data_IF_356768501617
#
_entry.id   IF_356768501617
#
_cell.length_a   1.000
_cell.length_b   1.000
_cell.length_c   1.000
_cell.angle_alpha   90.00
_cell.angle_beta   90.00
_cell.angle_gamma   90.00
#
_symmetry.space_group_name_H-M   'P 1'
#
loop_
_entity.id
_entity.type
_entity.pdbx_description
1 polymer ?
#
# COMPACT_ATOMS: atom_id res chain seq x y z
N UNK A 1 33.50 26.16 -11.73
CA UNK A 1 33.27 24.60 -10.98
C UNK A 1 32.02 25.19 -10.22
N UNK A 2 30.96 24.38 -10.81
CA UNK A 2 29.94 24.57 -10.09
C UNK A 2 30.28 23.28 -9.16
N UNK A 3 29.74 23.20 -7.56
CA UNK A 3 29.89 22.34 -6.97
C UNK A 3 28.96 21.20 -6.78
N UNK A 4 29.28 20.16 -6.32
CA UNK A 4 28.14 18.65 -7.34
C UNK A 4 27.44 18.77 -5.52
N UNK A 5 26.27 19.91 -5.66
CA UNK A 5 25.72 19.88 -4.61
C UNK A 5 24.57 20.36 -4.25
N UNK A 6 23.31 19.96 -5.33
CA UNK A 6 21.93 20.42 -5.04
C UNK A 6 21.27 19.15 -5.28
N UNK A 7 21.34 17.96 -4.51
CA UNK A 7 21.29 16.91 -4.85
C UNK A 7 20.37 16.09 -4.81
N UNK A 8 19.05 17.07 -4.89
CA UNK A 8 17.45 16.41 -4.14
C UNK A 8 17.71 15.68 -6.07
N UNK A 9 16.99 14.19 -6.05
CA UNK A 9 16.73 13.96 -7.49
C UNK A 9 15.38 14.65 -7.53
N UNK A 10 15.18 14.87 -8.86
CA UNK A 10 13.76 15.11 -9.52
C UNK A 10 13.57 13.96 -10.63
N UNK A 11 12.35 14.14 -11.30
CA UNK A 11 11.32 12.88 -11.95
C UNK A 11 10.57 12.47 -11.45
N UNK A 12 10.54 11.44 -11.08
CA UNK A 12 9.14 10.57 -11.13
C UNK A 12 9.20 8.96 -9.96
N UNK A 13 8.71 8.75 -9.86
CA UNK A 13 8.88 7.39 -8.56
C UNK A 13 7.23 6.16 -8.97
N UNK A 14 7.50 5.23 -10.19
CA UNK A 14 5.80 4.30 -9.95
C UNK A 14 5.82 3.05 -9.47
N UNK A 15 5.01 3.52 -8.39
CA UNK A 15 4.35 2.43 -7.83
C UNK A 15 3.26 1.15 -7.98
N UNK A 16 3.88 0.00 -8.31
CA UNK A 16 3.27 -0.97 -8.54
C UNK A 16 3.22 -1.86 -7.47
N UNK A 17 2.14 -2.72 -7.56
CA UNK A 17 1.54 -3.72 -6.89
C UNK A 17 0.46 -4.57 -6.31
N UNK A 18 -0.05 -5.26 -5.54
CA UNK A 18 -1.43 -6.04 -5.62
C UNK A 18 -2.42 -5.14 -6.10
N UNK A 19 -3.67 -5.68 -6.32
CA UNK A 19 -4.81 -5.21 -6.82
C UNK A 19 -4.94 -4.44 -7.88
N UNK A 20 -4.14 -4.11 -8.81
CA UNK A 20 -3.93 -3.15 -9.48
C UNK A 20 -3.20 -2.07 -9.48
N UNK A 21 -2.18 -2.03 -8.66
CA UNK A 21 -1.71 -0.85 -8.04
C UNK A 21 -0.50 -0.48 -9.38
N UNK A 22 -0.93 0.72 -9.89
CA UNK A 22 0.09 1.34 -10.80
C UNK A 22 0.11 3.00 -10.90
N UNK A 23 1.11 3.50 -10.08
CA UNK A 23 0.18 5.18 -9.74
C UNK A 23 2.19 5.55 -10.00
N UNK A 24 2.08 6.48 -10.90
CA UNK A 24 3.30 7.60 -10.82
C UNK A 24 3.08 8.95 -10.54
N UNK A 25 4.26 8.79 -9.45
CA UNK A 25 3.99 10.33 -8.88
C UNK A 25 5.50 11.14 -8.85
N UNK A 26 5.28 12.21 -9.50
CA UNK A 26 6.67 13.42 -9.38
C UNK A 26 7.25 13.61 -7.83
N UNK A 27 8.50 13.97 -7.71
CA UNK A 27 9.20 14.09 -6.80
C UNK A 27 8.77 15.41 -6.24
N UNK A 28 8.42 15.69 -5.25
CA UNK A 28 8.51 17.34 -4.19
C UNK A 28 9.92 17.38 -4.26
N UNK A 29 9.61 18.95 -3.64
CA UNK A 29 11.06 19.85 -3.73
C UNK A 29 11.94 18.90 -2.68
N UNK A 30 11.57 17.99 -1.65
CA UNK A 30 12.68 17.45 -0.95
C UNK A 30 13.15 15.52 -1.53
N UNK A 31 12.55 15.80 -3.10
CA UNK A 31 13.28 14.20 -3.61
C UNK A 31 12.26 13.16 -2.95
N UNK A 32 11.30 13.27 -2.68
CA UNK A 32 10.04 12.14 -2.10
C UNK A 32 8.83 12.42 -2.69
N UNK A 33 8.35 10.78 -3.39
CA UNK A 33 7.30 10.52 -3.64
C UNK A 33 6.81 9.95 -2.83
N UNK A 34 5.56 10.11 -2.51
CA UNK A 34 4.15 9.51 -1.51
C UNK A 34 2.70 8.88 -2.34
N UNK A 35 2.59 7.75 -1.59
CA UNK A 35 1.57 7.12 -2.14
C UNK A 35 0.77 7.04 -1.26
N UNK A 36 -0.79 6.84 -1.09
CA UNK A 36 -2.01 6.10 -0.29
C UNK A 36 -3.05 5.75 -0.85
N UNK A 37 -3.21 4.71 0.05
CA UNK A 37 -4.12 3.92 -0.55
C UNK A 37 -4.99 3.26 0.23
N UNK A 38 -6.38 3.15 0.03
CA UNK A 38 -7.39 2.66 1.19
C UNK A 38 -7.99 0.92 0.70
N UNK A 39 -7.14 0.63 -0.51
CA UNK A 39 -6.99 -0.75 -1.09
C UNK A 39 -6.72 -1.69 -0.32
N UNK A 40 -7.21 -2.29 0.62
CA UNK A 40 -6.59 -3.32 1.31
C UNK A 40 -6.05 -4.62 0.62
N UNK A 41 -4.78 -4.85 0.37
CA UNK A 41 -4.26 -6.07 -0.46
C UNK A 41 -3.37 -6.27 0.41
N UNK A 42 -3.04 -7.95 0.68
CA UNK A 42 -1.63 -7.98 0.93
C UNK A 42 -0.92 -8.52 0.25
N UNK A 43 0.47 -8.25 -0.28
CA UNK A 43 1.48 -8.42 -1.04
C UNK A 43 2.66 -7.29 -1.20
N UNK A 44 3.44 -7.62 -2.36
CA UNK A 44 4.62 -6.81 -2.76
C UNK A 44 4.12 -5.45 -3.06
N UNK A 45 4.81 -4.37 -2.89
CA UNK A 45 4.70 -3.04 -3.24
C UNK A 45 5.90 -3.01 -3.89
N UNK A 46 6.03 -2.33 -4.93
CA UNK A 46 7.41 -2.04 -5.51
C UNK A 46 7.27 -0.55 -6.09
N UNK A 47 8.69 0.18 -5.34
CA UNK A 47 8.47 1.33 -6.03
C UNK A 47 9.73 1.82 -6.88
N UNK A 48 9.63 2.18 -8.07
CA UNK A 48 10.49 2.24 -9.34
C UNK A 48 10.55 4.08 -9.55
N UNK A 49 11.93 4.61 -9.30
CA UNK A 49 12.56 5.72 -9.52
C UNK A 49 12.60 5.52 -11.34
N UNK A 50 12.37 6.24 -11.93
CA UNK A 50 12.56 6.31 -13.42
C UNK A 50 14.08 6.67 -13.57
N UNK A 51 14.40 7.42 -13.04
CA UNK A 51 15.40 8.35 -13.11
C UNK A 51 15.10 9.73 -13.92
N UNK A 52 16.68 10.92 -13.89
CA UNK A 52 16.84 11.85 -14.39
C UNK A 52 18.02 12.52 -14.81
N UNK A 53 18.49 13.43 -15.54
CA UNK A 53 19.62 13.45 -16.08
C UNK A 53 20.80 13.23 -15.66
N UNK A 54 20.93 13.54 -14.13
CA UNK A 54 21.95 13.41 -13.53
C UNK A 54 21.48 12.20 -12.05
N UNK A 55 20.61 11.41 -12.46
CA UNK A 55 20.67 10.74 -11.82
C UNK A 55 20.16 9.19 -11.89
N UNK A 56 20.50 8.23 -11.79
CA UNK A 56 20.19 6.78 -12.20
C UNK A 56 19.44 6.31 -11.73
N UNK A 57 18.11 5.76 -12.18
CA UNK A 57 16.94 4.99 -11.90
C UNK A 57 17.31 3.90 -10.83
N UNK A 58 16.26 3.42 -10.01
CA UNK A 58 16.16 2.84 -8.89
C UNK A 58 15.15 2.16 -8.19
N UNK A 59 15.29 1.15 -7.68
CA UNK A 59 14.32 0.53 -7.27
C UNK A 59 14.28 -0.66 -6.13
N UNK A 60 13.21 -0.35 -5.05
CA UNK A 60 12.91 -0.69 -3.85
C UNK A 60 11.57 -1.12 -3.93
N UNK A 61 11.48 -2.25 -2.63
CA UNK A 61 10.16 -3.19 -2.36
C UNK A 61 10.18 -3.11 -1.16
N UNK A 62 8.45 -3.53 -0.56
CA UNK A 62 8.25 -3.71 0.56
C UNK A 62 6.74 -4.15 0.69
N UNK A 63 7.02 -5.11 1.51
CA UNK A 63 5.96 -6.04 1.99
C UNK A 63 4.80 -5.47 2.99
N UNK A 64 3.37 -5.58 2.12
CA UNK A 64 2.64 -4.85 2.66
C UNK A 64 1.98 -6.48 3.48
N UNK A 65 1.23 -5.76 4.35
CA UNK A 65 0.07 -7.55 4.97
C UNK A 65 -1.03 -7.15 6.10
N UNK A 66 -2.27 -7.30 4.99
CA UNK A 66 -3.62 -7.24 5.70
C UNK A 66 -3.98 -8.46 6.22
N UNK A 67 -4.14 -8.09 7.45
CA UNK A 67 -4.82 -9.81 8.65
C UNK A 67 -6.22 -9.41 8.75
N UNK A 68 -6.72 -10.73 8.81
CA UNK A 68 -7.96 -10.66 9.44
C UNK A 68 -8.68 -10.29 10.44
N UNK A 69 -9.46 -9.20 10.87
CA UNK A 69 -10.39 -8.99 11.88
C UNK A 69 -11.15 -9.62 12.10
N UNK A 70 -10.89 -10.00 14.05
CA UNK A 70 -11.30 -11.45 15.08
C UNK A 70 -13.18 -10.89 14.67
N UNK A 71 -13.86 -11.95 14.55
CA UNK A 71 -15.77 -11.79 14.86
C UNK A 71 -15.77 -12.50 15.55
N UNK A 72 -16.93 -12.28 16.75
CA UNK A 72 -17.84 -13.23 17.48
C UNK A 72 -19.07 -13.47 17.02
N UNK A 73 -19.82 -14.32 16.87
CA UNK A 73 -20.91 -14.95 16.58
C UNK A 73 -21.66 -15.73 17.18
N UNK A 74 -22.60 -15.05 18.37
CA UNK A 74 -23.35 -15.62 19.06
C UNK A 74 -24.80 -15.94 18.57
N UNK A 75 -25.54 -17.29 19.20
CA UNK A 75 -26.57 -17.48 18.77
C UNK A 75 -27.37 -17.97 20.15
N UNK A 76 -28.50 -17.60 20.24
CA UNK A 76 -29.21 -17.88 21.52
C UNK A 76 -30.82 -17.71 21.30
N UNK A 77 -31.62 -19.29 21.71
CA UNK A 77 -32.48 -19.73 21.59
C UNK A 77 -33.42 -19.59 23.14
N UNK A 78 -34.77 -18.95 22.83
CA UNK A 78 -35.23 -18.72 23.87
C UNK A 78 -36.82 -19.60 23.44
N UNK A 79 -37.22 -20.83 23.81
CA UNK A 79 -36.46 -21.86 25.21
C UNK A 79 -35.41 -22.55 24.06
N UNK A 80 -34.55 -23.28 24.97
CA UNK A 80 -33.35 -23.66 24.64
C UNK A 80 -32.83 -24.83 25.65
N UNK A 81 -33.63 -26.60 25.12
CA UNK A 81 -33.81 -26.96 24.86
C UNK A 81 -35.82 -26.04 24.16
N UNK A 82 -35.77 -26.36 22.80
CA UNK A 82 -37.66 -26.79 22.56
C UNK A 82 -37.89 -27.71 22.78
N UNK A 83 -39.41 -27.67 23.37
CA UNK A 83 -40.25 -28.79 22.69
C UNK A 83 -40.64 -28.75 21.20
N UNK A 84 -40.91 -29.71 20.77
CA UNK A 84 -41.73 -29.46 19.35
C UNK A 84 -43.00 -28.86 19.68
N UNK A 85 -43.36 -28.07 18.26
CA UNK A 85 -44.88 -27.66 18.48
C UNK A 85 -44.87 -26.10 19.75
N UNK A 86 -43.55 -25.95 20.17
CA UNK A 86 -43.66 -24.86 20.36
C UNK A 86 -43.57 -23.31 19.22
N UNK A 87 -44.06 -22.45 19.22
CA UNK A 87 -43.86 -21.38 18.15
C UNK A 87 -43.68 -19.86 19.49
#
# INVERSE_FOLDING_TARGET
ANAPGSNTPTGTVTFTGPSGLNQTIPLNASGQACFTTTSLATGTVTATYNGAPCFTGSTGTATATVNPATTTTTVTATPNPSVCGQT
#
